data_IF_350172147571
#
_entry.id   IF_350172147571
#
_cell.length_a   1.000
_cell.length_b   1.000
_cell.length_c   1.000
_cell.angle_alpha   90.00
_cell.angle_beta   90.00
_cell.angle_gamma   90.00
#
_symmetry.space_group_name_H-M   'P 1'
#
loop_
_entity.id
_entity.type
_entity.pdbx_description
1 polymer ?
#
# COMPACT_ATOMS: atom_id res chain seq x y z
N UNK A 1 -37.58 -2.33 9.38
CA UNK A 1 -37.21 -3.40 9.49
C UNK A 1 -36.52 -4.09 10.83
N UNK A 2 -37.59 -5.45 11.02
CA UNK A 2 -37.05 -5.67 12.31
C UNK A 2 -36.17 -7.38 12.10
N UNK A 3 -35.86 -7.13 11.03
CA UNK A 3 -35.09 -8.34 10.40
C UNK A 3 -33.86 -8.10 9.29
N UNK A 4 -32.28 -7.79 9.73
CA UNK A 4 -31.38 -7.56 9.07
C UNK A 4 -30.83 -8.89 8.24
N UNK A 5 -30.56 -9.88 8.45
CA UNK A 5 -30.28 -11.19 8.66
C UNK A 5 -31.01 -12.12 7.90
N UNK A 6 -32.06 -12.13 8.48
CA UNK A 6 -33.12 -13.44 7.18
C UNK A 6 -34.41 -12.52 6.55
N UNK A 7 -35.09 -13.53 5.78
CA UNK A 7 -35.90 -12.99 5.05
C UNK A 7 -35.34 -12.80 3.52
N UNK A 8 -36.33 -12.30 2.35
CA UNK A 8 -35.75 -12.51 1.29
C UNK A 8 -34.70 -11.68 0.97
N UNK A 9 -34.61 -10.09 0.83
CA UNK A 9 -34.20 -8.85 1.23
C UNK A 9 -33.34 -8.86 2.13
N UNK A 10 -32.28 -9.53 2.59
CA UNK A 10 -31.37 -9.51 4.22
C UNK A 10 -30.03 -8.87 3.60
N UNK A 11 -29.06 -8.57 4.14
CA UNK A 11 -27.92 -8.02 4.35
C UNK A 11 -27.07 -9.14 3.56
N UNK A 12 -27.14 -10.11 3.97
CA UNK A 12 -26.41 -11.36 3.57
C UNK A 12 -26.44 -11.98 1.92
N UNK A 13 -27.81 -11.79 1.32
CA UNK A 13 -27.87 -11.73 0.11
C UNK A 13 -27.64 -10.72 -0.57
N UNK A 14 -27.86 -9.20 -0.13
CA UNK A 14 -27.89 -8.44 -0.77
C UNK A 14 -26.23 -8.10 -1.41
N UNK A 15 -25.14 -8.58 -0.34
CA UNK A 15 -23.62 -8.09 -0.04
C UNK A 15 -22.85 -9.47 -0.64
N UNK A 16 -23.21 -10.97 -0.17
CA UNK A 16 -22.56 -12.30 -0.04
C UNK A 16 -23.79 -13.36 -0.56
N UNK A 17 -24.34 -13.07 -2.30
CA UNK A 17 -25.34 -13.84 -2.04
C UNK A 17 -24.93 -15.83 -1.94
N UNK A 18 -24.02 -16.00 -2.25
CA UNK A 18 -22.91 -17.05 -2.47
C UNK A 18 -22.72 -17.62 -0.70
N UNK A 19 -22.75 -16.69 -0.11
CA UNK A 19 -21.75 -16.83 1.64
C UNK A 19 -23.21 -17.54 2.30
N UNK A 20 -22.69 -18.94 3.27
CA UNK A 20 -23.15 -19.10 4.51
C UNK A 20 -23.43 -18.40 5.37
N UNK A 21 -24.40 -17.86 6.18
CA UNK A 21 -24.99 -16.73 6.92
C UNK A 21 -23.78 -17.50 8.82
N UNK A 22 -23.84 -18.98 8.78
CA UNK A 22 -23.59 -19.61 9.72
C UNK A 22 -21.85 -18.81 9.76
N UNK A 23 -21.26 -18.61 8.62
CA UNK A 23 -19.86 -18.23 9.00
C UNK A 23 -19.83 -17.17 9.65
N UNK A 24 -20.71 -16.08 10.18
CA UNK A 24 -21.00 -14.75 10.80
C UNK A 24 -20.87 -15.17 12.27
N UNK A 25 -20.83 -16.29 12.96
CA UNK A 25 -20.81 -16.51 14.59
C UNK A 25 -19.89 -17.19 14.32
N UNK A 26 -19.14 -18.62 13.49
CA UNK A 26 -18.06 -19.28 13.51
C UNK A 26 -16.71 -18.90 14.02
N UNK A 27 -16.89 -19.62 15.25
CA UNK A 27 -15.47 -19.25 15.53
C UNK A 27 -15.74 -17.72 17.17
N UNK A 28 -16.82 -17.58 16.75
CA UNK A 28 -17.03 -16.25 17.45
C UNK A 28 -16.08 -16.33 18.96
N UNK A 29 -15.48 -15.36 19.42
CA UNK A 29 -14.46 -14.89 20.24
C UNK A 29 -13.21 -15.47 20.29
N UNK A 30 -13.20 -16.43 19.24
CA UNK A 30 -11.51 -16.90 18.75
C UNK A 30 -11.21 -16.59 18.53
N UNK A 31 -11.42 -16.49 16.79
CA UNK A 31 -11.35 -15.74 15.70
C UNK A 31 -11.31 -14.41 15.36
N UNK A 32 -10.36 -13.62 15.04
CA UNK A 32 -10.79 -12.14 14.82
C UNK A 32 -10.40 -11.54 13.22
N UNK A 33 -11.25 -11.50 12.56
CA UNK A 33 -10.99 -10.79 11.25
C UNK A 33 -9.52 -9.77 10.93
N UNK A 34 -10.04 -8.99 12.18
CA UNK A 34 -8.85 -7.76 12.08
C UNK A 34 -7.09 -8.43 12.74
N UNK A 35 -7.26 -9.58 12.69
CA UNK A 35 -5.61 -10.27 12.80
C UNK A 35 -5.10 -10.48 11.86
N UNK A 36 -6.20 -10.79 10.73
CA UNK A 36 -6.22 -11.30 8.83
C UNK A 36 -6.25 -9.95 8.13
N UNK A 37 -6.31 -8.73 8.60
CA UNK A 37 -5.90 -7.34 7.76
C UNK A 37 -4.52 -6.99 7.25
N UNK A 38 -4.92 -6.10 6.31
CA UNK A 38 -3.10 -6.13 6.05
C UNK A 38 -3.10 -4.07 6.34
N UNK A 39 -1.82 -4.66 7.13
CA UNK A 39 -1.41 -2.79 7.62
C UNK A 39 -0.38 -2.18 5.91
N UNK A 40 -1.22 -1.44 5.08
CA UNK A 40 -0.55 -1.30 3.78
C UNK A 40 1.00 -0.63 4.15
N UNK A 41 2.27 -0.72 3.65
CA UNK A 41 2.95 -0.45 4.10
C UNK A 41 3.61 1.43 2.99
N UNK A 42 2.71 1.27 1.78
CA UNK A 42 2.76 2.17 1.34
C UNK A 42 0.99 2.81 1.10
N UNK A 43 1.10 3.98 1.04
CA UNK A 43 -0.41 5.07 1.36
C UNK A 43 -0.79 5.13 0.23
N UNK A 44 -0.91 4.02 -1.02
CA UNK A 44 -1.33 3.93 -2.05
C UNK A 44 -2.29 3.00 -2.59
N UNK A 45 -2.98 3.36 -3.95
CA UNK A 45 -3.72 1.94 -4.26
C UNK A 45 -2.64 0.62 -4.43
N UNK A 46 -4.08 -0.17 -3.87
CA UNK A 46 -3.46 -1.92 -3.74
C UNK A 46 -2.72 -2.81 -4.78
N UNK A 47 -2.64 -2.24 -5.90
CA UNK A 47 -2.37 -2.90 -7.32
C UNK A 47 -0.77 -1.77 -6.96
N UNK A 48 -0.56 -1.07 -6.97
CA UNK A 48 1.16 -0.83 -7.12
C UNK A 48 1.90 -0.96 -5.86
N UNK A 49 1.65 -1.25 -4.80
CA UNK A 49 1.77 -1.87 -3.55
C UNK A 49 3.20 -2.63 -3.82
N UNK A 50 2.99 -3.72 -4.57
CA UNK A 50 3.90 -4.72 -4.71
C UNK A 50 4.79 -4.18 -5.64
N UNK A 51 4.62 -3.25 -6.54
CA UNK A 51 5.72 -3.00 -8.01
C UNK A 51 6.47 -2.09 -7.39
N UNK A 52 5.85 -1.00 -6.03
CA UNK A 52 7.04 -0.25 -5.12
C UNK A 52 7.90 -1.32 -4.20
N UNK A 53 7.90 -2.43 -3.70
CA UNK A 53 8.22 -3.41 -2.99
C UNK A 53 9.69 -4.18 -3.76
N UNK A 54 8.76 -4.42 -5.20
CA UNK A 54 9.89 -4.88 -5.92
C UNK A 54 11.45 -3.93 -6.70
N UNK A 55 10.80 -2.40 -6.20
CA UNK A 55 11.76 -1.66 -6.66
C UNK A 55 12.42 -1.68 -5.65
N UNK A 56 12.05 -1.48 -3.88
CA UNK A 56 12.95 -1.51 -3.11
C UNK A 56 14.10 -2.60 -2.96
N UNK A 57 13.48 -4.09 -3.69
CA UNK A 57 14.03 -4.94 -3.29
C UNK A 57 15.24 -5.28 -4.49
N UNK A 58 14.79 -4.17 -5.53
CA UNK A 58 16.04 -4.28 -6.69
C UNK A 58 17.04 -3.14 -6.31
N UNK A 59 16.62 -1.83 -5.59
CA UNK A 59 17.79 -1.48 -4.94
C UNK A 59 18.65 -1.80 -3.83
N UNK A 60 18.27 -2.66 -3.18
CA UNK A 60 18.96 -2.95 -1.99
C UNK A 60 19.96 -4.16 -2.89
N UNK A 61 19.70 -5.25 -3.73
CA UNK A 61 20.41 -5.75 -4.44
C UNK A 61 21.44 -4.77 -5.12
N UNK A 62 21.62 -4.03 -5.43
CA UNK A 62 22.23 -3.35 -6.78
C UNK A 62 21.65 -1.56 -6.28
N UNK A 63 22.67 -0.71 -5.96
CA UNK A 63 21.89 0.87 -5.84
C UNK A 63 22.04 1.61 -7.20
N UNK A 64 21.05 2.17 -7.51
CA UNK A 64 21.48 2.71 -8.76
C UNK A 64 20.27 4.03 -8.14
N UNK A 65 20.45 5.03 -8.86
CA UNK A 65 20.35 6.82 -8.65
C UNK A 65 18.91 7.03 -10.06
N UNK A 66 18.00 8.06 -10.14
CA UNK A 66 17.08 7.92 -11.61
C UNK A 66 17.71 8.26 -12.84
N UNK A 67 19.36 9.38 -12.70
CA UNK A 67 19.57 9.20 -13.69
C UNK A 67 20.26 8.23 -14.52
N UNK A 68 20.81 7.04 -14.09
CA UNK A 68 21.28 5.45 -13.99
C UNK A 68 19.91 4.98 -14.71
N UNK A 69 18.74 5.07 -14.54
CA UNK A 69 17.82 4.59 -14.98
C UNK A 69 17.78 4.69 -16.75
N UNK A 70 17.01 3.79 -17.66
CA UNK A 70 17.05 4.22 -19.14
C UNK A 70 15.61 4.15 -19.28
N UNK A 71 14.88 2.81 -18.67
CA UNK A 71 13.66 2.35 -19.24
C UNK A 71 12.99 1.45 -17.75
N UNK A 72 11.48 1.13 -17.40
CA UNK A 72 11.54 0.84 -16.33
C UNK A 72 10.06 -0.05 -17.07
N UNK A 73 9.90 -1.04 -16.95
CA UNK A 73 8.69 -1.85 -17.07
C UNK A 73 8.35 -2.26 -15.81
N UNK A 74 6.40 -2.00 -15.87
CA UNK A 74 5.82 -2.69 -14.53
C UNK A 74 4.73 -3.35 -14.85
N UNK A 75 4.54 -4.88 -14.53
CA UNK A 75 3.69 -6.10 -15.13
C UNK A 75 2.46 -5.78 -13.73
N UNK A 76 1.37 -5.94 -14.04
CA UNK A 76 -0.02 -5.79 -12.80
C UNK A 76 -0.50 -6.72 -13.77
N UNK A 77 -2.22 -7.16 -13.05
CA UNK A 77 -2.52 -8.02 -13.18
C UNK A 77 -3.53 -6.69 -14.29
N UNK A 78 -4.11 -7.49 -15.45
CA UNK A 78 -4.63 -6.52 -16.63
C UNK A 78 -5.92 -5.75 -15.67
N UNK A 79 -6.94 -6.35 -15.05
CA UNK A 79 -7.81 -5.13 -14.40
C UNK A 79 -7.25 -4.06 -13.47
N UNK A 80 -6.10 -4.75 -12.73
CA UNK A 80 -5.35 -3.91 -11.77
C UNK A 80 -4.31 -2.73 -12.61
N UNK A 81 -4.01 -2.89 -13.69
CA UNK A 81 -3.01 -2.10 -14.56
C UNK A 81 -4.06 -1.54 -15.30
N UNK A 82 -5.56 -1.20 -15.26
CA UNK A 82 -6.70 -0.68 -15.94
C UNK A 82 -6.82 0.34 -14.76
N UNK A 83 -6.94 0.25 -13.65
CA UNK A 83 -7.32 1.28 -12.78
C UNK A 83 -6.31 2.26 -12.24
N UNK A 84 -5.16 1.47 -12.40
CA UNK A 84 -3.81 2.74 -12.11
C UNK A 84 -3.12 3.02 -13.16
N UNK A 85 -3.16 3.13 -14.19
CA UNK A 85 -3.18 3.50 -15.73
C UNK A 85 -2.89 4.52 -15.83
N UNK A 86 -2.03 5.95 -15.68
CA UNK A 86 -1.87 7.51 -15.91
C UNK A 86 -2.91 8.30 -15.23
N UNK A 87 -3.42 7.56 -14.22
CA UNK A 87 -4.58 8.42 -13.38
C UNK A 87 -4.17 10.23 -13.15
N UNK A 88 -5.06 10.51 -13.00
CA UNK A 88 -4.95 12.25 -12.42
C UNK A 88 -4.88 12.16 -10.77
N UNK A 89 -5.34 10.91 -10.27
CA UNK A 89 -4.97 11.16 -8.83
C UNK A 89 -3.22 10.54 -8.31
N UNK A 90 -2.61 11.36 -7.77
CA UNK A 90 -1.16 10.85 -7.79
C UNK A 90 -0.79 9.24 -7.32
N UNK A 91 -2.40 9.17 -5.63
CA UNK A 91 -1.92 8.02 -4.90
C UNK A 91 -2.57 6.56 -6.03
N UNK A 92 -2.57 6.72 -7.09
CA UNK A 92 -3.16 5.74 -7.85
C UNK A 92 -2.73 5.51 -9.29
N UNK A 93 -1.53 6.64 -9.39
CA UNK A 93 -0.58 6.79 -11.10
C UNK A 93 0.52 6.05 -10.85
N UNK A 94 0.38 4.73 -10.98
CA UNK A 94 1.15 3.68 -10.64
C UNK A 94 2.84 4.79 -11.59
N UNK A 95 2.86 5.04 -12.70
CA UNK A 95 3.99 5.79 -13.42
C UNK A 95 4.09 6.88 -12.42
N UNK A 96 3.60 8.16 -11.86
CA UNK A 96 3.93 9.08 -10.73
C UNK A 96 4.55 8.22 -10.11
N UNK A 97 4.31 7.49 -9.29
CA UNK A 97 4.43 6.75 -7.46
C UNK A 97 6.11 6.01 -8.17
N UNK A 98 5.90 5.30 -8.96
CA UNK A 98 7.27 4.45 -9.91
C UNK A 98 8.50 6.04 -9.87
N UNK A 99 7.60 6.62 -10.75
CA UNK A 99 8.96 8.58 -10.86
C UNK A 99 9.08 8.45 -9.60
N UNK A 100 8.40 8.86 -8.44
CA UNK A 100 8.42 9.39 -7.22
C UNK A 100 9.81 7.97 -6.17
N UNK A 101 9.34 7.14 -6.63
CA UNK A 101 10.21 5.97 -6.02
C UNK A 101 11.79 6.05 -6.54
N UNK A 102 12.08 6.25 -7.92
CA UNK A 102 13.38 6.74 -8.08
C UNK A 102 14.00 7.32 -7.86
N UNK A 103 13.29 8.97 -7.69
CA UNK A 103 13.94 10.11 -7.39
C UNK A 103 14.18 9.87 -5.49
N UNK A 104 12.75 9.90 -4.95
CA UNK A 104 12.96 10.14 -3.68
C UNK A 104 13.84 8.91 -2.58
N UNK A 105 13.44 7.78 -3.52
CA UNK A 105 13.88 6.30 -2.83
C UNK A 105 13.17 5.94 -1.65
N UNK A 106 11.69 6.20 -2.07
CA UNK A 106 10.73 6.17 -0.88
C UNK A 106 9.70 6.70 -1.47
N UNK A 107 8.24 6.75 -1.02
CA UNK A 107 6.89 6.84 -1.48
C UNK A 107 6.37 7.34 -0.20
N UNK A 108 6.55 8.82 0.41
CA UNK A 108 5.76 9.35 1.62
C UNK A 108 4.41 9.72 1.56
N UNK A 109 3.66 9.59 2.61
CA UNK A 109 2.23 9.76 2.57
C UNK A 109 2.09 11.58 1.75
N UNK A 110 3.11 12.75 1.80
CA UNK A 110 2.60 13.77 1.42
C UNK A 110 3.19 13.50 -0.19
N UNK A 111 4.04 12.97 -0.71
CA UNK A 111 4.01 12.50 -2.51
C UNK A 111 3.30 11.99 -2.50
N UNK A 112 2.70 10.52 -2.06
CA UNK A 112 1.22 10.27 -2.84
C UNK A 112 0.15 11.23 -3.11
N UNK A 113 -0.20 11.74 -2.21
CA UNK A 113 -1.34 12.57 -1.89
C UNK A 113 -0.94 14.08 -3.00
N UNK A 114 0.74 14.61 -3.53
CA UNK A 114 0.48 16.05 -3.93
C UNK A 114 0.40 16.17 -5.92
N UNK A 115 -0.61 16.27 -5.62
CA UNK A 115 -1.27 16.28 -7.20
C UNK A 115 -0.53 17.83 -7.96
N UNK A 116 0.31 18.66 -7.26
CA UNK A 116 0.65 19.97 -7.75
C UNK A 116 2.11 18.84 -8.56
N UNK A 117 2.81 18.30 -7.78
CA UNK A 117 4.40 17.78 -8.10
C UNK A 117 4.48 16.51 -8.94
N UNK A 118 2.74 16.07 -9.31
CA UNK A 118 2.62 15.28 -10.97
C UNK A 118 3.10 16.49 -12.00
N UNK A 119 3.23 17.31 -12.22
CA UNK A 119 3.72 18.13 -12.75
C UNK A 119 4.94 18.67 -12.81
N UNK A 120 5.85 18.38 -11.83
CA UNK A 120 7.14 18.66 -11.87
C UNK A 120 7.94 17.90 -13.00
N UNK A 121 8.52 18.97 -13.38
CA UNK A 121 9.92 18.73 -14.95
C UNK A 121 10.61 17.35 -14.31
N UNK A 122 11.48 17.24 -13.02
CA UNK A 122 11.81 16.23 -13.06
C UNK A 122 10.85 14.88 -12.70
N UNK A 123 9.98 14.56 -12.06
CA UNK A 123 8.95 14.07 -11.82
C UNK A 123 8.25 13.12 -13.73
N UNK A 124 7.82 14.24 -14.86
CA UNK A 124 7.76 13.90 -15.57
C UNK A 124 8.90 13.05 -16.54
N UNK A 125 10.09 13.64 -16.18
CA UNK A 125 11.39 13.15 -16.96
C UNK A 125 11.14 11.64 -16.46
N UNK A 126 10.82 11.29 -15.52
CA UNK A 126 10.91 10.04 -14.96
C UNK A 126 10.11 9.02 -15.29
N UNK A 127 9.00 9.78 -15.06
CA UNK A 127 7.36 9.17 -15.33
C UNK A 127 7.54 8.66 -16.82
N UNK A 128 8.22 9.60 -17.67
CA UNK A 128 7.93 9.05 -19.46
C UNK A 128 9.17 7.88 -19.33
N UNK A 129 9.90 7.31 -18.35
CA UNK A 129 10.35 6.10 -18.48
C UNK A 129 9.64 4.87 -18.30
N UNK A 130 8.85 4.72 -17.43
CA UNK A 130 7.94 4.37 -17.36
C UNK A 130 7.05 3.62 -17.79
N UNK A 131 6.92 1.96 -18.40
CA UNK A 131 5.58 1.75 -19.38
C UNK A 131 4.97 0.47 -18.21
N UNK A 132 3.78 0.75 -18.22
CA UNK A 132 3.02 -0.31 -17.45
C UNK A 132 2.03 -1.16 -18.55
N UNK A 133 2.24 -2.52 -18.33
CA UNK A 133 2.03 -3.71 -18.97
C UNK A 133 1.02 -4.59 -18.49
N UNK A 134 -0.16 -4.50 -18.97
CA UNK A 134 -1.08 -5.77 -18.55
C UNK A 134 -0.54 -6.88 -18.60
N UNK A 135 -0.77 -7.99 -17.40
CA UNK A 135 -0.19 -9.09 -17.98
C UNK A 135 -1.17 -10.32 -17.19
N UNK A 136 -2.37 -10.81 -18.27
CA UNK A 136 -2.97 -12.24 -18.16
C UNK A 136 -3.03 -13.21 -16.89
N UNK A 137 -1.64 -13.41 -17.01
CA UNK A 137 -1.20 -14.83 -16.17
C UNK A 137 -0.99 -14.53 -14.62
N UNK A 138 -0.75 -12.63 -14.68
CA UNK A 138 -1.33 -12.49 -12.76
C UNK A 138 -2.74 -11.97 -13.22
N UNK A 139 -3.21 -11.81 -13.78
CA UNK A 139 -4.97 -11.84 -13.85
C UNK A 139 -5.09 -13.13 -12.81
N UNK A 140 -4.80 -14.38 -13.26
CA UNK A 140 -5.16 -14.90 -12.82
C UNK A 140 -4.57 -15.96 -11.29
N UNK A 141 -3.83 -15.07 -11.03
CA UNK A 141 -3.63 -14.81 -9.36
C UNK A 141 -4.32 -14.34 -8.41
N UNK A 142 -5.06 -13.48 -9.51
CA UNK A 142 -6.10 -12.57 -8.28
C UNK A 142 -7.01 -13.72 -7.43
N UNK A 143 -7.16 -13.42 -6.30
CA UNK A 143 -6.48 -12.02 -5.53
C UNK A 143 -5.40 -11.59 -4.83
N UNK A 144 -4.38 -12.57 -5.15
CA UNK A 144 -3.07 -12.11 -5.28
C UNK A 144 -2.22 -11.01 -5.60
N UNK A 145 -1.44 -10.04 -5.78
CA UNK A 145 -1.20 -8.66 -6.03
C UNK A 145 -0.13 -9.05 -6.49
N UNK A 146 -0.03 -10.15 -7.49
CA UNK A 146 1.66 -10.00 -7.67
C UNK A 146 2.67 -8.93 -8.34
N UNK A 147 3.37 -8.14 -8.65
CA UNK A 147 3.58 -7.43 -9.19
C UNK A 147 5.96 -7.71 -9.59
N UNK A 148 5.64 -7.32 -11.02
CA UNK A 148 6.77 -7.38 -11.76
C UNK A 148 7.56 -6.14 -12.24
N UNK A 149 9.03 -6.19 -11.99
CA UNK A 149 8.98 -4.76 -12.14
C UNK A 149 10.63 -5.23 -13.20
N UNK A 150 11.10 -4.64 -14.10
CA UNK A 150 12.52 -4.75 -15.04
C UNK A 150 12.57 -3.52 -15.12
N UNK A 151 13.97 -2.90 -14.50
CA UNK A 151 14.48 -2.04 -14.91
C UNK A 151 15.90 -2.05 -15.66
N UNK A 152 15.95 -1.62 -16.90
CA UNK A 152 17.15 -1.26 -17.74
C UNK A 152 18.06 -0.39 -17.48
N UNK A 153 19.07 0.22 -17.22
CA UNK A 153 20.24 0.81 -16.64
C UNK A 153 20.86 1.73 -18.24
N UNK A 154 21.30 2.58 -17.72
CA UNK A 154 21.88 3.04 -19.04
C UNK A 154 23.19 2.51 -19.33
N UNK A 155 24.08 1.68 -18.70
CA UNK A 155 24.90 1.10 -18.61
C UNK A 155 24.92 -0.24 -19.67
N UNK A 156 23.73 -0.42 -19.81
CA UNK A 156 22.77 -1.59 -20.35
C UNK A 156 22.72 -3.16 -19.47
N UNK A 157 22.75 -3.01 -18.13
CA UNK A 157 22.19 -3.82 -16.98
C UNK A 157 20.93 -3.78 -16.96
N UNK A 158 20.20 -4.95 -17.07
CA UNK A 158 19.03 -5.06 -16.77
C UNK A 158 18.71 -5.98 -15.64
N UNK A 159 18.04 -5.75 -14.96
CA UNK A 159 17.26 -5.64 -13.54
C UNK A 159 16.18 -6.47 -12.94
N UNK A 160 15.72 -7.18 -12.65
CA UNK A 160 14.49 -8.19 -12.60
C UNK A 160 13.89 -8.56 -11.18
N UNK A 161 13.30 -8.15 -10.57
CA UNK A 161 11.98 -8.44 -9.39
C UNK A 161 10.99 -8.64 -9.52
N UNK A 162 10.01 -9.81 -9.25
CA UNK A 162 9.13 -10.20 -9.08
C UNK A 162 8.64 -10.27 -7.27
N UNK A 163 7.20 -9.72 -7.42
CA UNK A 163 6.50 -9.93 -5.68
C UNK A 163 5.79 -10.25 -5.86
N UNK A 164 5.60 -11.57 -5.02
CA UNK A 164 4.33 -12.54 -4.94
C UNK A 164 3.54 -12.07 -3.65
N UNK A 165 3.86 -11.34 -2.62
CA UNK A 165 3.11 -10.99 -1.39
C UNK A 165 3.80 -9.69 -1.20
N UNK A 166 3.03 -8.79 -1.27
CA UNK A 166 3.34 -7.58 -0.83
C UNK A 166 3.88 -7.00 0.80
N UNK A 167 4.98 -6.58 0.93
CA UNK A 167 4.98 -6.17 2.17
C UNK A 167 4.19 -5.45 3.08
N UNK A 168 2.69 -6.41 3.22
CA UNK A 168 1.47 -5.28 4.00
C UNK A 168 0.16 -6.71 4.33
N UNK A 169 0.74 -7.61 3.26
CA UNK A 169 -0.23 -9.10 3.48
C UNK A 169 0.23 -9.87 4.86
N UNK A 170 -1.12 -10.80 4.77
CA UNK A 170 -0.59 -11.46 5.91
C UNK A 170 0.33 -12.72 5.67
N UNK A 171 0.82 -12.84 4.12
CA UNK A 171 1.89 -13.97 4.37
C UNK A 171 3.46 -13.41 4.34
N UNK A 172 2.94 -11.92 4.71
CA UNK A 172 4.17 -10.72 4.41
C UNK A 172 3.48 -9.32 5.17
N UNK A 173 3.71 -9.62 6.76
CA UNK A 173 3.54 -8.40 7.62
C UNK A 173 4.60 -7.65 7.76
N UNK A 174 3.98 -6.57 7.99
CA UNK A 174 4.72 -5.35 8.67
C UNK A 174 5.09 -5.57 10.15
N UNK A 175 6.68 -5.51 10.22
CA UNK A 175 6.56 -5.73 11.69
C UNK A 175 6.53 -4.62 12.65
N UNK A 176 6.62 -4.52 13.74
CA UNK A 176 5.66 -3.23 14.94
C UNK A 176 6.86 -2.33 14.54
N UNK A 177 8.13 -2.26 14.21
CA UNK A 177 8.96 -1.58 13.62
C UNK A 177 8.83 -0.58 12.73
N UNK A 178 8.22 -1.44 11.99
CA UNK A 178 7.47 -0.61 10.60
C UNK A 178 6.56 -0.15 10.46
N UNK A 179 6.18 -0.62 11.08
CA UNK A 179 4.19 -0.21 11.84
C UNK A 179 4.39 1.55 12.97
N UNK A 180 5.30 1.14 13.30
CA UNK A 180 6.09 2.60 14.51
C UNK A 180 6.48 3.62 13.45
N UNK A 181 7.27 3.14 12.41
CA UNK A 181 7.86 3.64 11.47
C UNK A 181 7.42 4.55 10.31
N UNK A 182 5.97 3.88 10.16
CA UNK A 182 5.30 4.28 9.23
C UNK A 182 4.02 5.63 10.14
N UNK A 183 3.63 4.99 11.00
CA UNK A 183 3.06 5.92 12.18
C UNK A 183 3.90 7.43 12.17
N UNK A 184 4.83 7.13 12.77
CA UNK A 184 5.73 8.83 13.00
C UNK A 184 5.99 9.29 11.38
N UNK A 185 5.81 8.97 10.61
CA UNK A 185 5.70 9.45 9.67
C UNK A 185 4.57 10.11 9.32
N UNK A 186 3.35 9.55 9.28
CA UNK A 186 2.40 9.99 9.30
C UNK A 186 1.61 11.35 10.84
N UNK A 187 2.28 11.18 11.91
CA UNK A 187 1.42 11.89 12.66
C UNK A 187 2.35 13.05 13.38
N UNK A 188 4.00 12.93 12.85
CA UNK A 188 4.74 13.89 12.78
C UNK A 188 4.74 15.13 12.49
N UNK A 189 4.29 15.25 11.23
CA UNK A 189 4.06 15.84 10.67
C UNK A 189 2.85 16.85 11.41
N UNK A 190 2.11 16.41 11.52
CA UNK A 190 0.74 16.75 12.67
C UNK A 190 0.97 17.34 13.73
N UNK A 191 1.24 16.62 14.55
CA UNK A 191 1.19 16.89 15.93
C UNK A 191 2.48 17.20 16.78
N UNK A 192 3.99 17.39 15.94
CA UNK A 192 5.18 17.44 16.18
C UNK A 192 6.02 15.94 16.41
N UNK A 193 7.32 15.74 17.20
CA UNK A 193 7.53 14.64 17.37
C UNK A 193 7.79 14.13 18.92
N UNK A 194 7.20 15.05 19.82
CA UNK A 194 7.17 14.96 20.96
C UNK A 194 6.33 14.37 21.40
N UNK A 195 4.79 15.09 20.84
CA UNK A 195 3.24 14.69 21.04
C UNK A 195 3.71 13.26 20.13
N UNK A 196 3.77 12.84 19.24
CA UNK A 196 3.79 12.09 18.28
C UNK A 196 4.56 10.98 18.97
N UNK A 197 5.59 10.51 19.32
CA UNK A 197 6.40 9.83 20.39
C UNK A 197 5.39 9.36 21.94
N UNK A 198 4.99 10.14 22.31
CA UNK A 198 3.94 9.81 23.22
C UNK A 198 2.46 8.93 23.08
N UNK A 199 2.11 9.29 21.58
CA UNK A 199 0.85 9.13 21.31
C UNK A 199 0.90 7.14 20.83
N UNK A 200 1.91 7.46 19.60
CA UNK A 200 2.69 6.01 19.67
C UNK A 200 2.87 4.80 20.98
N UNK A 201 3.81 5.36 21.65
CA UNK A 201 3.88 4.69 22.97
C UNK A 201 2.93 4.65 23.46
N UNK A 202 1.70 5.52 23.77
CA UNK A 202 0.50 5.02 24.72
C UNK A 202 -0.12 3.99 23.87
N UNK A 203 -0.76 3.88 22.55
CA UNK A 203 -1.31 3.17 21.10
C UNK A 203 -0.67 1.47 21.50
N UNK A 204 0.67 1.74 21.63
CA UNK A 204 1.53 0.28 21.75
C UNK A 204 1.20 -0.33 23.04
N UNK A 205 1.07 0.45 23.92
CA UNK A 205 0.59 -0.07 25.32
C UNK A 205 -1.03 0.20 25.84
N UNK A 206 -1.93 -0.22 24.48
CA UNK A 206 -3.47 0.64 24.83
C UNK A 206 -4.33 -0.78 26.02
N UNK A 207 -3.93 -1.81 25.99
CA UNK A 207 -4.41 -2.43 27.01
C UNK A 207 -4.25 -1.72 28.04
N UNK A 208 -3.09 -1.62 28.84
CA UNK A 208 -3.02 -0.78 29.71
C UNK A 208 -3.72 0.78 30.26
N UNK A 209 -4.06 1.16 29.10
CA UNK A 209 -4.95 2.24 29.28
C UNK A 209 -6.29 1.88 29.76
N UNK A 210 -6.08 2.50 31.08
CA UNK A 210 -7.55 2.55 32.22
C UNK A 210 -9.00 2.94 31.42
N UNK A 211 -8.37 4.17 30.84
CA UNK A 211 -9.79 5.11 30.28
C UNK A 211 -8.99 5.79 28.92
N UNK A 212 -10.19 5.54 27.80
CA UNK A 212 -10.03 5.88 26.27
C UNK A 212 -9.74 7.46 26.39
N UNK A 213 -10.35 7.91 27.43
CA UNK A 213 -10.53 9.50 27.42
C UNK A 213 -8.91 10.28 27.62
N UNK A 214 -7.88 9.49 28.34
CA UNK A 214 -6.75 9.81 28.30
C UNK A 214 -5.93 10.01 27.75
N UNK A 215 -6.36 9.54 25.90
CA UNK A 215 -5.06 9.42 24.92
C UNK A 215 -6.18 10.99 24.60
N UNK A 216 -7.19 11.40 24.41
CA UNK A 216 -7.93 12.70 23.77
C UNK A 216 -6.69 14.18 23.72
N UNK A 217 -6.15 14.25 24.82
CA UNK A 217 -5.42 15.39 24.56
C UNK A 217 -4.18 15.07 24.18
N UNK A 218 -3.33 13.77 23.71
CA UNK A 218 -2.21 13.85 22.58
C UNK A 218 -2.79 13.37 21.32
N UNK A 219 -4.39 13.33 21.06
CA UNK A 219 -4.78 13.53 19.32
C UNK A 219 -5.26 15.08 19.30
N UNK A 220 -5.09 16.50 20.48
CA UNK A 220 -5.61 17.70 20.18
C UNK A 220 -4.17 18.24 19.32
N UNK A 221 -3.79 19.29 18.62
CA UNK A 221 -3.15 20.28 18.63
C UNK A 221 -3.54 21.41 19.49
#
# INVERSE_FOLDING_TARGET
MNDVLSGPQNFVKSYAPKSDPAGLIEELGKRYEVSLTSIKGWTTGGPIVSLLDAIVNLRKRRSFEASDVKHVVVRSATSQAERVNNREMPDINVQYLVAVMMIDKTVSFHAAHDKARMQDPAILRERAKVELVANEELERLLPTRVGIVEVELTDGTRLTERVENARDTPENPMTGEEVVTKARGLITPVLGAAASAKLIDRLLYIDTVKNVRELRPLLQR
#
